data_IF_633477885892
#
_entry.id   IF_633477885892
#
_cell.length_a   1.000
_cell.length_b   1.000
_cell.length_c   1.000
_cell.angle_alpha   90.00
_cell.angle_beta   90.00
_cell.angle_gamma   90.00
#
_symmetry.space_group_name_H-M   'P 1'
#
loop_
_entity.id
_entity.type
_entity.pdbx_description
1 polymer ?
#
# COMPACT_ATOMS: atom_id res chain seq x y z
N UNK A 1 -52.83 -41.64 22.56
CA UNK A 1 -52.38 -40.66 23.26
C UNK A 1 -50.92 -40.27 23.15
N UNK A 2 -51.08 -39.41 22.18
CA UNK A 2 -50.34 -37.92 23.42
C UNK A 2 -48.80 -37.73 23.54
N UNK A 3 -48.07 -37.00 22.94
CA UNK A 3 -47.71 -35.92 22.75
C UNK A 3 -46.90 -35.76 21.32
N UNK A 4 -46.38 -34.88 20.64
CA UNK A 4 -46.22 -33.48 20.54
C UNK A 4 -44.75 -33.14 21.27
N UNK A 5 -43.51 -33.23 20.01
CA UNK A 5 -42.59 -32.03 20.73
C UNK A 5 -42.27 -31.34 19.25
N UNK A 6 -42.30 -29.86 18.63
CA UNK A 6 -41.74 -29.22 18.14
C UNK A 6 -40.47 -29.01 17.86
N UNK A 7 -40.29 -28.31 16.38
CA UNK A 7 -39.27 -28.13 16.35
C UNK A 7 -38.50 -26.77 16.67
N UNK A 8 -37.04 -26.98 16.41
CA UNK A 8 -35.86 -26.01 17.27
C UNK A 8 -35.91 -24.96 16.39
N UNK A 9 -35.97 -23.59 16.21
CA UNK A 9 -36.08 -22.50 15.48
C UNK A 9 -34.35 -22.47 15.13
N UNK A 10 -34.28 -22.01 13.87
CA UNK A 10 -32.44 -21.54 13.64
C UNK A 10 -32.74 -20.43 13.33
N UNK A 11 -31.75 -19.98 14.27
CA UNK A 11 -31.07 -18.57 14.88
C UNK A 11 -30.34 -18.28 13.17
N UNK A 12 -30.85 -17.43 12.97
CA UNK A 12 -30.74 -16.83 11.17
C UNK A 12 -29.70 -15.71 11.89
N UNK A 13 -27.77 -15.46 12.26
CA UNK A 13 -27.52 -13.81 12.45
C UNK A 13 -28.17 -13.41 11.31
N UNK A 14 -28.39 -11.99 11.76
CA UNK A 14 -28.76 -11.06 11.29
C UNK A 14 -27.64 -10.08 10.82
N UNK A 15 -27.22 -9.63 9.43
CA UNK A 15 -25.79 -8.77 9.20
C UNK A 15 -25.79 -7.72 9.82
N UNK A 16 -25.45 -7.29 10.95
CA UNK A 16 -25.20 -6.28 11.70
C UNK A 16 -25.02 -5.06 10.70
N UNK A 17 -25.99 -4.22 10.39
CA UNK A 17 -25.57 -2.79 9.80
C UNK A 17 -24.35 -1.95 10.01
N UNK A 18 -23.62 -1.81 9.82
CA UNK A 18 -22.29 -1.04 10.31
C UNK A 18 -22.88 0.49 10.96
N UNK A 19 -23.95 1.01 10.20
CA UNK A 19 -24.77 2.30 10.93
C UNK A 19 -24.68 2.31 12.38
N UNK A 20 -24.78 0.94 13.48
CA UNK A 20 -25.12 1.21 14.47
C UNK A 20 -24.00 1.22 15.46
N UNK A 21 -22.54 1.17 15.04
CA UNK A 21 -20.99 0.84 16.14
C UNK A 21 -20.31 2.60 15.48
N UNK A 22 -21.16 3.17 14.99
CA UNK A 22 -20.22 4.72 14.28
C UNK A 22 -21.21 5.85 15.01
N UNK A 23 -21.28 5.94 16.74
CA UNK A 23 -21.57 6.83 17.25
C UNK A 23 -20.76 7.98 18.37
N UNK A 24 -19.39 8.55 17.63
CA UNK A 24 -18.55 9.25 18.28
C UNK A 24 -18.39 10.35 17.39
N UNK A 25 -19.08 11.63 17.38
CA UNK A 25 -18.64 12.57 16.02
C UNK A 25 -16.75 13.01 16.56
N UNK A 26 -16.33 12.15 15.67
CA UNK A 26 -14.90 12.81 15.54
C UNK A 26 -14.99 13.80 14.52
N UNK A 27 -14.38 14.81 14.45
CA UNK A 27 -13.92 16.04 14.21
C UNK A 27 -12.64 15.41 12.92
N UNK A 28 -12.09 14.82 12.80
CA UNK A 28 -11.26 13.82 11.54
C UNK A 28 -11.77 13.43 10.63
N UNK A 29 -11.53 12.98 9.40
CA UNK A 29 -12.11 12.46 8.25
C UNK A 29 -12.34 10.98 8.65
N UNK A 30 -13.01 10.70 8.00
CA UNK A 30 -13.35 9.10 8.31
C UNK A 30 -12.61 7.86 6.91
N UNK A 31 -11.74 6.98 7.24
CA UNK A 31 -11.01 7.03 6.50
C UNK A 31 -11.56 5.49 5.86
N UNK A 32 -11.60 5.35 4.46
CA UNK A 32 -11.84 3.99 4.21
C UNK A 32 -10.20 3.05 3.61
N UNK A 33 -10.14 1.83 3.34
CA UNK A 33 -8.80 1.53 2.94
C UNK A 33 -9.08 0.21 2.04
N UNK A 34 -8.92 0.15 0.87
CA UNK A 34 -9.74 -0.67 0.13
C UNK A 34 -8.78 -1.42 -0.23
N UNK A 35 -8.98 -3.02 -0.30
CA UNK A 35 -7.63 -3.92 -0.13
C UNK A 35 -7.20 -4.29 1.12
N UNK A 36 -7.29 -5.07 2.09
CA UNK A 36 -6.70 -5.32 3.01
C UNK A 36 -5.78 -6.74 3.36
N UNK A 37 -4.90 -6.56 2.25
CA UNK A 37 -3.67 -7.32 2.11
C UNK A 37 -2.57 -6.71 3.53
N UNK A 38 -1.37 -7.02 2.73
CA UNK A 38 -0.06 -6.58 3.73
C UNK A 38 -0.04 -5.11 4.30
N UNK A 39 -0.08 -4.56 2.97
CA UNK A 39 -0.20 -3.08 3.22
C UNK A 39 -1.31 -2.01 3.37
N UNK A 40 -2.24 -3.01 3.35
CA UNK A 40 -3.88 -2.20 3.61
C UNK A 40 -4.40 -2.38 5.14
N UNK A 41 -4.08 -3.97 5.71
CA UNK A 41 -4.49 -4.03 6.74
C UNK A 41 -3.82 -3.46 7.93
N UNK A 42 -2.18 -3.21 7.26
CA UNK A 42 -0.96 -2.53 8.44
C UNK A 42 -1.43 -0.90 8.50
N UNK A 43 -2.14 -0.06 7.39
CA UNK A 43 -2.21 0.72 7.16
C UNK A 43 -3.90 1.11 7.74
N UNK A 44 -4.79 0.30 7.88
CA UNK A 44 -6.02 0.50 8.31
C UNK A 44 -5.49 0.54 10.27
N UNK A 45 -4.67 -0.46 10.52
CA UNK A 45 -5.03 -0.43 11.69
C UNK A 45 -3.96 0.98 12.32
N UNK A 46 -3.22 1.41 11.42
CA UNK A 46 -2.32 3.02 12.19
C UNK A 46 -2.81 3.72 11.59
N UNK A 47 -4.02 4.32 10.90
CA UNK A 47 -4.91 5.22 10.47
C UNK A 47 -5.95 4.99 11.84
N UNK A 48 -6.15 3.93 12.62
CA UNK A 48 -7.35 3.91 13.47
C UNK A 48 -5.99 3.69 14.87
N UNK A 49 -4.93 3.54 15.02
CA UNK A 49 -4.13 4.09 16.02
C UNK A 49 -4.08 5.50 16.19
N UNK A 50 -3.65 6.43 15.11
CA UNK A 50 -3.03 8.01 14.74
C UNK A 50 -4.92 8.49 15.12
N UNK A 51 -5.50 7.76 15.65
CA UNK A 51 -7.04 8.36 16.09
C UNK A 51 -7.73 8.26 15.25
N UNK A 52 -8.20 8.01 14.50
CA UNK A 52 -9.28 7.84 13.32
C UNK A 52 -10.23 6.69 12.99
N UNK A 53 -11.37 7.11 12.26
CA UNK A 53 -12.24 5.99 12.40
C UNK A 53 -12.28 5.11 10.71
N UNK A 54 -11.96 3.96 11.07
CA UNK A 54 -11.36 3.26 9.71
C UNK A 54 -12.19 2.30 9.31
N UNK A 55 -12.71 1.89 8.17
CA UNK A 55 -13.45 0.91 7.39
C UNK A 55 -12.80 0.21 6.37
N UNK A 56 -11.76 -1.31 6.61
CA UNK A 56 -11.14 -2.19 5.87
C UNK A 56 -11.82 -2.58 4.95
N UNK A 57 -11.95 -2.42 3.89
CA UNK A 57 -12.67 -3.61 2.52
C UNK A 57 -11.56 -4.59 1.90
N UNK A 58 -12.45 -5.49 2.10
CA UNK A 58 -11.79 -6.67 1.34
C UNK A 58 -12.92 -7.53 0.44
N UNK A 59 -12.36 -7.75 -0.71
CA UNK A 59 -13.22 -8.78 -1.33
C UNK A 59 -13.40 -10.30 -0.52
N UNK A 60 -12.55 -10.59 0.13
CA UNK A 60 -12.46 -12.27 0.46
C UNK A 60 -12.90 -12.18 2.02
N UNK A 61 -14.78 -12.83 2.16
CA UNK A 61 -14.70 -12.94 3.81
C UNK A 61 -14.11 -13.30 4.48
N UNK A 62 -13.47 -14.48 4.57
CA UNK A 62 -12.47 -15.08 5.39
C UNK A 62 -11.22 -14.42 5.42
N UNK A 63 -11.44 -13.44 5.40
CA UNK A 63 -9.49 -12.45 5.46
C UNK A 63 -10.52 -11.51 6.22
N UNK A 64 -11.69 -11.33 5.69
CA UNK A 64 -12.76 -9.84 6.73
C UNK A 64 -12.98 -10.38 8.36
N UNK A 65 -13.07 -12.00 8.09
CA UNK A 65 -13.95 -12.42 9.44
C UNK A 65 -12.32 -12.53 9.93
N UNK A 66 -11.22 -13.26 9.18
CA UNK A 66 -9.81 -12.98 9.94
C UNK A 66 -9.43 -11.61 10.88
N UNK A 67 -9.56 -10.80 9.95
CA UNK A 67 -9.05 -9.31 10.55
C UNK A 67 -10.14 -8.74 11.74
N UNK A 68 -11.43 -9.10 11.68
CA UNK A 68 -12.42 -8.66 12.31
C UNK A 68 -12.05 -9.45 13.68
N UNK A 69 -10.86 -10.74 13.96
CA UNK A 69 -10.62 -11.13 14.94
C UNK A 69 -9.44 -10.69 15.46
N UNK A 70 -8.69 -9.77 15.01
CA UNK A 70 -7.30 -9.41 14.99
C UNK A 70 -6.37 -10.25 14.34
N UNK A 71 -7.19 -11.72 13.50
CA UNK A 71 -5.91 -12.45 12.59
C UNK A 71 -5.29 -11.92 11.58
N UNK A 72 -4.14 -11.94 11.55
CA UNK A 72 -3.58 -11.56 9.85
C UNK A 72 -2.78 -13.45 9.31
N UNK A 73 -2.77 -12.74 7.95
CA UNK A 73 -2.76 -14.19 7.06
C UNK A 73 -1.18 -14.11 7.08
N UNK A 74 -0.64 -13.15 7.53
CA UNK A 74 0.89 -13.06 7.63
C UNK A 74 1.60 -12.72 8.89
N UNK A 75 3.26 -12.26 8.70
CA UNK A 75 3.75 -12.20 9.89
C UNK A 75 4.04 -10.69 10.13
N UNK A 76 4.10 -9.81 11.11
CA UNK A 76 4.40 -8.60 10.89
C UNK A 76 3.86 -8.34 12.51
N UNK A 77 5.42 -7.99 13.00
CA UNK A 77 4.93 -7.67 14.78
C UNK A 77 4.36 -6.53 14.90
N UNK A 78 3.62 -7.19 16.39
CA UNK A 78 2.06 -5.77 16.88
C UNK A 78 0.99 -5.56 15.84
N UNK A 79 1.28 -6.02 14.60
CA UNK A 79 -0.11 -5.66 13.81
C UNK A 79 -1.42 -6.35 14.61
N UNK A 80 -1.08 -7.66 14.79
CA UNK A 80 -2.19 -8.49 15.57
C UNK A 80 -3.12 -8.00 16.51
N UNK A 81 -1.97 -7.71 17.48
CA UNK A 81 -2.63 -6.78 18.86
C UNK A 81 -3.06 -5.37 18.35
N UNK A 82 -2.95 -4.62 17.43
CA UNK A 82 -2.83 -3.52 16.88
C UNK A 82 -4.76 -3.86 16.43
N UNK A 83 -4.80 -4.18 15.33
CA UNK A 83 -5.92 -4.74 14.99
C UNK A 83 -6.74 -5.03 15.78
N UNK A 84 -6.70 -5.66 16.76
CA UNK A 84 -7.51 -6.49 17.88
C UNK A 84 -8.34 -5.12 18.84
N UNK A 85 -7.13 -4.48 19.33
CA UNK A 85 -7.13 -3.43 19.73
C UNK A 85 -8.33 -2.33 19.78
N UNK A 86 -8.26 -1.91 18.27
CA UNK A 86 -8.84 -1.09 17.39
C UNK A 86 -10.18 -1.54 17.06
N UNK A 87 -10.41 -3.12 16.66
CA UNK A 87 -11.85 -3.28 16.20
C UNK A 87 -12.18 -3.34 17.43
N UNK A 88 -11.85 -3.93 18.85
CA UNK A 88 -12.56 -3.64 20.43
C UNK A 88 -13.22 -2.73 20.40
N UNK A 89 -12.62 -1.53 20.46
CA UNK A 89 -12.79 0.13 21.00
C UNK A 89 -13.71 0.72 19.37
N UNK A 90 -13.99 -0.37 18.82
CA UNK A 90 -15.16 0.10 17.02
C UNK A 90 -14.49 1.53 16.57
N UNK A 91 -13.22 1.74 16.72
CA UNK A 91 -12.70 2.67 15.75
C UNK A 91 -12.15 2.02 14.32
N UNK A 92 -11.74 0.58 14.27
CA UNK A 92 -11.57 -0.21 13.29
C UNK A 92 -12.65 -1.33 13.15
N UNK A 93 -13.38 -1.10 11.49
CA UNK A 93 -13.99 -2.11 10.85
C UNK A 93 -13.19 -2.93 9.93
N UNK A 94 -14.30 -4.25 9.83
CA UNK A 94 -13.77 -4.77 7.95
C UNK A 94 -15.13 -5.31 7.71
N UNK A 95 -14.85 -4.79 6.60
CA UNK A 95 -15.96 -5.30 5.19
C UNK A 95 -15.92 -5.88 4.19
N UNK A 96 -17.12 -6.35 3.37
CA UNK A 96 -16.67 -6.74 1.98
C UNK A 96 -17.41 -6.03 1.16
N UNK A 97 -18.53 -5.10 1.97
CA UNK A 97 -19.62 -3.95 1.52
C UNK A 97 -18.57 -2.59 1.23
N UNK A 98 -18.08 -2.53 -0.22
CA UNK A 98 -16.91 -1.18 -1.16
C UNK A 98 -18.04 -0.13 -0.78
N UNK A 99 -19.40 -0.52 -1.58
CA UNK A 99 -20.43 0.74 -1.01
C UNK A 99 -21.05 1.55 -0.51
N UNK A 100 -20.93 1.10 0.52
CA UNK A 100 -21.12 1.48 2.37
C UNK A 100 -19.55 2.27 2.34
N UNK A 101 -19.20 1.43 2.38
CA UNK A 101 -17.45 1.90 2.97
C UNK A 101 -17.06 3.37 2.38
N UNK A 102 -17.32 3.23 0.88
CA UNK A 102 -17.44 4.52 -0.36
C UNK A 102 -18.08 5.63 0.51
N UNK A 103 -19.27 5.33 0.60
CA UNK A 103 -20.82 6.33 1.23
C UNK A 103 -20.45 7.25 2.65
N UNK A 104 -19.97 6.34 3.24
CA UNK A 104 -19.21 6.51 4.70
C UNK A 104 -18.19 7.08 4.80
N UNK A 105 -17.14 7.27 4.25
CA UNK A 105 -15.99 7.67 4.02
C UNK A 105 -15.46 8.91 3.39
N UNK A 106 -14.72 10.01 4.17
CA UNK A 106 -14.66 10.87 3.40
C UNK A 106 -12.86 11.12 2.40
N UNK A 107 -12.06 9.94 2.95
CA UNK A 107 -10.72 9.88 2.41
C UNK A 107 -10.64 8.40 2.55
N UNK A 108 -10.63 7.84 0.95
CA UNK A 108 -10.16 6.61 0.66
C UNK A 108 -9.17 6.14 0.04
N UNK A 109 -8.24 4.96 1.07
CA UNK A 109 -6.86 4.87 0.41
C UNK A 109 -7.27 3.61 -0.57
N UNK A 110 -6.71 3.21 -1.93
CA UNK A 110 -6.74 2.19 -2.73
C UNK A 110 -5.64 1.43 -2.49
N UNK A 111 -5.22 0.06 -1.54
CA UNK A 111 -4.37 -0.78 -0.91
C UNK A 111 -4.57 -2.34 -1.85
N UNK A 112 -4.61 -2.42 -2.84
CA UNK A 112 -4.87 -3.36 -3.89
C UNK A 112 -3.93 -3.84 -4.28
N UNK A 113 -3.80 -5.07 -4.42
CA UNK A 113 -2.22 -5.60 -4.87
C UNK A 113 -2.39 -5.86 -6.72
N UNK A 114 -1.07 -5.35 -6.97
CA UNK A 114 -0.81 -5.22 -9.07
C UNK A 114 0.03 -6.52 -9.07
N UNK A 115 -0.37 -7.21 -8.98
CA UNK A 115 0.13 -8.85 -9.86
C UNK A 115 0.99 -8.45 -10.95
N UNK A 116 2.02 -9.45 -11.37
CA UNK A 116 2.01 -8.84 -12.93
C UNK A 116 0.99 -9.88 -13.84
N UNK A 117 0.40 -9.64 -14.82
CA UNK A 117 -0.57 -10.77 -15.85
C UNK A 117 0.56 -11.53 -16.15
N UNK A 118 0.04 -12.56 -16.49
CA UNK A 118 -0.01 -13.91 -16.87
C UNK A 118 0.95 -14.10 -18.19
N UNK A 119 1.78 -14.70 -18.28
CA UNK A 119 2.99 -14.37 -19.45
C UNK A 119 3.66 -12.60 -19.76
N UNK A 120 3.67 -12.32 -18.99
CA UNK A 120 4.14 -10.79 -19.24
C UNK A 120 4.87 -10.29 -18.31
N UNK A 121 5.63 -8.93 -17.91
CA UNK A 121 6.36 -8.15 -16.85
C UNK A 121 5.45 -7.50 -16.60
N UNK A 122 4.37 -6.73 -16.94
CA UNK A 122 3.28 -5.66 -17.43
C UNK A 122 2.68 -5.92 -16.17
N UNK A 123 2.09 -5.03 -15.37
CA UNK A 123 1.57 -4.63 -14.34
C UNK A 123 0.18 -5.01 -14.65
N UNK A 124 -0.49 -6.33 -13.50
CA UNK A 124 -2.18 -6.25 -14.10
C UNK A 124 -2.64 -5.01 -13.29
N UNK A 125 -3.45 -4.06 -13.80
CA UNK A 125 -4.04 -2.81 -13.29
C UNK A 125 -5.65 -3.02 -12.94
N UNK A 126 -6.22 -4.01 -13.35
CA UNK A 126 -7.49 -4.26 -13.26
C UNK A 126 -8.35 -4.25 -12.35
N UNK A 127 -7.58 -4.44 -11.13
CA UNK A 127 -7.95 -4.39 -9.16
C UNK A 127 -8.42 -3.05 -9.23
N UNK A 128 -6.92 -2.63 -9.34
CA UNK A 128 -7.05 -1.04 -8.83
C UNK A 128 -8.14 -0.17 -9.50
N UNK A 129 -8.15 -0.11 -10.98
CA UNK A 129 -9.47 0.27 -11.52
C UNK A 129 -10.67 -0.03 -11.57
N UNK A 130 -10.56 -1.49 -10.99
CA UNK A 130 -11.74 -1.58 -10.26
C UNK A 130 -12.49 -1.15 -9.21
N UNK A 131 -11.60 -1.03 -8.07
CA UNK A 131 -11.55 -1.04 -6.34
C UNK A 131 -11.40 1.11 -6.29
N UNK A 132 -11.19 2.02 -7.68
CA UNK A 132 -11.03 3.00 -7.71
C UNK A 132 -12.70 3.05 -8.40
N UNK A 133 -12.89 2.82 -9.05
CA UNK A 133 -14.30 3.22 -10.17
C UNK A 133 -15.35 2.82 -8.85
N UNK A 134 -15.49 1.81 -8.16
CA UNK A 134 -16.81 1.21 -6.80
C UNK A 134 -16.85 2.10 -6.18
N UNK A 135 -15.50 2.94 -5.91
CA UNK A 135 -15.62 3.71 -4.50
C UNK A 135 -16.19 5.11 -5.32
N UNK A 136 -15.36 5.97 -6.41
CA UNK A 136 -16.14 6.36 -6.79
C UNK A 136 -17.67 6.59 -7.21
N UNK A 137 -18.20 5.31 -7.52
CA UNK A 137 -19.62 4.74 -7.76
C UNK A 137 -20.51 5.46 -6.92
N UNK A 138 -19.90 5.05 -5.81
CA UNK A 138 -20.15 4.81 -4.39
C UNK A 138 -20.54 6.16 -3.38
N UNK A 139 -19.88 6.89 -3.94
CA UNK A 139 -19.61 8.53 -3.24
C UNK A 139 -21.00 8.93 -2.55
N UNK A 140 -21.23 9.29 -1.76
CA UNK A 140 -22.54 10.15 -0.96
C UNK A 140 -22.08 11.32 -1.05
N UNK A 141 -20.90 12.24 -1.01
CA UNK A 141 -20.24 13.61 -0.82
C UNK A 141 -18.75 13.74 -1.63
N UNK A 142 -18.61 15.12 -1.28
CA UNK A 142 -17.24 15.05 -1.76
C UNK A 142 -16.22 13.79 -1.17
N UNK A 143 -15.64 13.53 -2.06
CA UNK A 143 -14.25 12.49 -1.66
C UNK A 143 -12.91 12.62 -2.46
N UNK A 144 -11.80 12.10 -1.19
CA UNK A 144 -10.41 12.29 -1.70
C UNK A 144 -10.45 10.71 -1.98
N UNK A 145 -9.71 10.43 -3.05
CA UNK A 145 -9.52 8.86 -3.27
C UNK A 145 -7.81 8.96 -3.48
N UNK A 146 -6.94 8.21 -2.88
CA UNK A 146 -5.56 8.29 -1.98
C UNK A 146 -4.91 6.26 -2.71
N UNK A 147 -4.08 6.80 -4.08
CA UNK A 147 -3.95 5.48 -4.55
C UNK A 147 -2.37 5.47 -3.59
N UNK A 148 -2.63 4.48 -3.31
CA UNK A 148 -1.15 3.80 -2.35
C UNK A 148 -0.49 2.42 -2.91
N UNK A 149 -1.23 1.67 -3.62
CA UNK A 149 -0.69 0.40 -4.41
C UNK A 149 0.48 1.05 -5.63
N UNK A 150 1.54 0.38 -5.38
CA UNK A 150 2.71 0.55 -6.47
C UNK A 150 2.33 0.07 -8.17
N UNK A 151 2.26 0.77 -8.84
CA UNK A 151 1.19 1.19 -9.88
C UNK A 151 2.47 1.77 -10.91
N UNK A 152 2.45 1.38 -12.45
CA UNK A 152 3.59 1.60 -13.21
C UNK A 152 3.28 3.20 -13.58
N UNK A 153 3.88 4.12 -14.12
CA UNK A 153 4.12 5.71 -14.29
C UNK A 153 2.42 5.83 -15.57
N UNK A 154 1.81 6.98 -15.02
CA UNK A 154 0.17 6.97 -15.85
C UNK A 154 -0.47 6.55 -15.22
N UNK A 155 -0.57 5.90 -14.13
CA UNK A 155 -2.21 4.70 -13.77
C UNK A 155 -2.54 5.86 -13.31
N UNK A 156 -1.94 6.59 -12.19
CA UNK A 156 -3.34 7.81 -11.56
C UNK A 156 -3.82 9.08 -12.45
N UNK A 157 -3.51 8.85 -13.34
CA UNK A 157 -3.94 9.74 -14.34
C UNK A 157 -5.20 9.15 -15.37
N UNK A 158 -5.09 8.11 -15.49
CA UNK A 158 -5.79 7.34 -16.26
C UNK A 158 -7.04 6.34 -15.04
N UNK A 159 -6.75 6.69 -13.83
CA UNK A 159 -7.75 7.02 -12.79
C UNK A 159 -8.50 7.65 -12.37
N UNK A 160 -8.13 9.08 -12.69
CA UNK A 160 -8.69 10.54 -12.66
C UNK A 160 -9.92 10.31 -13.85
N UNK A 161 -9.44 10.04 -15.29
CA UNK A 161 -10.42 9.61 -16.19
C UNK A 161 -11.71 9.15 -15.64
N UNK A 162 -11.27 8.05 -15.30
CA UNK A 162 -12.26 6.44 -14.56
C UNK A 162 -13.13 7.07 -13.74
N UNK A 163 -12.62 7.95 -12.36
CA UNK A 163 -13.62 8.47 -11.52
C UNK A 163 -14.35 9.82 -12.43
N UNK A 164 -13.91 10.52 -13.02
CA UNK A 164 -14.61 11.59 -13.36
C UNK A 164 -15.82 11.52 -14.52
N UNK A 165 -15.50 10.13 -15.06
CA UNK A 165 -16.50 9.22 -16.10
C UNK A 165 -17.69 8.83 -15.03
N UNK A 166 -17.44 8.40 -14.45
CA UNK A 166 -18.87 7.75 -12.76
C UNK A 166 -19.04 8.22 -11.95
N UNK A 167 -19.16 9.37 -11.49
CA UNK A 167 -18.62 10.09 -9.59
C UNK A 167 -20.85 10.68 -10.08
N UNK A 168 -21.37 10.46 -9.00
CA UNK A 168 -22.89 10.54 -9.00
C UNK A 168 -22.87 11.97 -9.00
N UNK A 169 -23.92 12.83 -9.34
CA UNK A 169 -24.45 14.00 -9.99
C UNK A 169 -24.51 14.86 -8.47
N UNK A 170 -23.50 16.13 -8.85
CA UNK A 170 -23.30 17.31 -7.69
C UNK A 170 -22.09 16.35 -6.64
N UNK A 171 -21.49 15.48 -7.31
CA UNK A 171 -20.38 14.90 -6.31
C UNK A 171 -19.08 14.84 -7.28
N UNK A 172 -17.75 15.48 -6.16
CA UNK A 172 -16.66 15.70 -6.92
C UNK A 172 -15.60 14.62 -5.69
N UNK A 173 -14.81 14.25 -6.40
CA UNK A 173 -13.60 13.57 -5.59
C UNK A 173 -12.41 14.21 -6.59
N UNK A 174 -11.27 13.98 -5.88
CA UNK A 174 -9.91 14.02 -6.19
C UNK A 174 -9.12 12.88 -6.29
N UNK A 175 -7.97 12.50 -7.12
CA UNK A 175 -7.22 11.03 -7.44
C UNK A 175 -6.16 11.73 -6.73
N UNK A 176 -5.07 11.75 -5.68
CA UNK A 176 -3.76 11.78 -5.56
C UNK A 176 -3.08 10.84 -5.53
N UNK A 177 -2.15 10.93 -5.37
CA UNK A 177 -0.84 9.62 -5.30
C UNK A 177 -0.17 9.75 -3.61
N UNK A 178 -0.05 8.79 -2.91
CA UNK A 178 1.00 8.76 -1.91
C UNK A 178 1.11 7.76 -2.03
N UNK A 179 2.51 6.80 -2.28
CA UNK A 179 3.29 5.54 -2.33
C UNK A 179 3.80 5.26 -0.75
N UNK A 180 3.88 3.88 -0.47
CA UNK A 180 4.21 3.58 0.76
C UNK A 180 6.18 3.32 0.43
N UNK A 181 6.32 2.68 1.46
CA UNK A 181 7.96 2.82 1.69
C UNK A 181 8.10 1.54 2.73
N UNK A 182 7.40 0.77 2.82
CA UNK A 182 7.15 -0.26 4.12
C UNK A 182 8.33 -1.83 3.78
N UNK A 183 9.04 -1.68 5.12
CA UNK A 183 9.70 -2.60 5.13
C UNK A 183 8.98 -3.79 5.32
N UNK A 184 8.78 -5.10 5.12
CA UNK A 184 8.42 -6.44 6.04
C UNK A 184 9.01 -6.76 6.95
N UNK A 185 7.99 -7.05 8.30
CA UNK A 185 8.51 -7.24 9.75
C UNK A 185 8.50 -5.65 10.47
N UNK A 186 8.54 -4.23 10.08
CA UNK A 186 8.61 -3.12 10.40
C UNK A 186 7.46 -2.11 9.36
N UNK A 187 6.29 -2.68 9.03
CA UNK A 187 5.48 -2.06 8.54
C UNK A 187 4.37 -1.01 9.39
N UNK A 188 3.81 -1.23 10.71
CA UNK A 188 3.34 -0.97 11.63
C UNK A 188 4.09 0.46 12.06
N UNK A 189 5.98 0.66 12.31
CA UNK A 189 6.81 1.27 12.81
C UNK A 189 7.09 2.61 11.39
N UNK A 190 6.87 1.48 10.03
CA UNK A 190 7.36 2.40 9.11
C UNK A 190 6.03 3.27 8.66
N UNK A 191 4.85 3.01 9.14
CA UNK A 191 3.57 3.93 8.76
C UNK A 191 3.41 4.76 9.92
N UNK A 192 3.93 4.55 11.14
CA UNK A 192 3.46 5.40 12.15
C UNK A 192 4.40 6.61 12.17
N UNK A 193 6.01 6.22 11.82
CA UNK A 193 6.98 6.79 11.65
C UNK A 193 7.24 6.75 10.37
N UNK A 194 7.12 7.27 9.43
CA UNK A 194 7.91 6.97 8.07
C UNK A 194 9.08 8.29 7.94
N UNK A 195 10.23 7.63 7.21
CA UNK A 195 11.24 8.30 7.13
C UNK A 195 10.66 9.63 5.80
N UNK A 196 9.69 9.38 5.47
CA UNK A 196 9.15 10.56 4.57
C UNK A 196 8.13 10.11 3.96
N UNK A 197 7.04 11.15 3.80
CA UNK A 197 5.18 11.16 2.77
C UNK A 197 5.58 11.71 1.35
N UNK A 198 5.30 11.16 0.88
CA UNK A 198 5.46 11.98 -0.75
C UNK A 198 3.74 12.02 -0.92
N UNK A 199 3.47 13.61 -1.44
CA UNK A 199 1.99 13.66 -2.15
C UNK A 199 2.37 13.96 -3.75
N UNK A 200 1.49 13.23 -4.32
CA UNK A 200 1.74 13.55 -5.84
C UNK A 200 0.20 14.04 -6.24
N UNK A 201 0.50 14.96 -7.35
CA UNK A 201 -0.79 15.46 -7.78
C UNK A 201 -2.02 16.28 -6.99
N UNK A 202 -1.77 16.80 -5.32
CA UNK A 202 -2.74 17.23 -4.72
C UNK A 202 -2.89 18.91 -5.17
N UNK A 203 -4.26 19.18 -5.41
CA UNK A 203 -4.23 20.79 -5.10
C UNK A 203 -4.17 21.52 -3.43
N UNK A 204 -4.80 22.60 -2.84
CA UNK A 204 -4.50 23.19 -1.91
C UNK A 204 -5.66 22.34 -1.10
N UNK A 205 -6.79 21.84 -1.06
CA UNK A 205 -7.76 21.10 -0.74
C UNK A 205 -6.99 19.41 -0.15
N UNK A 206 -6.84 19.18 -1.36
CA UNK A 206 -6.69 17.31 -1.37
C UNK A 206 -5.04 17.54 -0.10
N UNK A 207 -3.95 18.91 -0.70
CA UNK A 207 -3.00 18.29 0.44
C UNK A 207 -3.31 18.95 2.06
N UNK A 208 -4.18 19.63 2.33
CA UNK A 208 -4.50 19.53 3.67
C UNK A 208 -5.34 19.10 4.16
N UNK A 209 -6.62 18.02 3.79
CA UNK A 209 -6.78 16.83 4.16
C UNK A 209 -5.76 15.83 4.32
N UNK A 210 -4.90 16.02 3.25
CA UNK A 210 -3.51 14.44 3.43
C UNK A 210 -2.88 14.78 4.74
N UNK A 211 -2.25 16.52 5.17
CA UNK A 211 -1.87 16.65 6.11
C UNK A 211 -2.48 17.08 7.44
N UNK A 212 -3.74 16.62 7.40
CA UNK A 212 -4.17 16.17 8.41
C UNK A 212 -4.43 15.02 8.81
N UNK A 213 -4.30 13.87 7.90
CA UNK A 213 -4.77 12.31 7.88
C UNK A 213 -2.94 12.23 8.29
N UNK A 214 -1.96 12.74 7.93
CA UNK A 214 -0.61 12.64 8.12
C UNK A 214 0.06 13.71 9.29
N UNK A 215 -1.09 14.35 10.41
CA UNK A 215 -0.66 15.75 11.32
C UNK A 215 0.69 14.96 12.14
N UNK A 216 0.34 13.21 12.71
CA UNK A 216 1.09 13.17 13.51
C UNK A 216 2.44 12.80 13.25
N UNK A 217 3.03 12.13 12.62
CA UNK A 217 4.41 11.84 11.63
C UNK A 217 4.94 13.29 11.15
N UNK A 218 3.90 14.38 10.73
CA UNK A 218 4.31 15.84 10.28
C UNK A 218 4.57 16.14 11.80
N UNK A 219 3.90 16.40 12.32
CA UNK A 219 4.35 16.96 13.75
C UNK A 219 5.88 16.66 14.65
N UNK A 220 5.91 15.73 14.24
CA UNK A 220 7.00 14.45 15.17
C UNK A 220 8.41 14.60 13.93
N UNK A 221 8.51 15.36 12.60
CA UNK A 221 9.44 16.14 11.56
C UNK A 221 10.08 15.34 10.75
N UNK A 222 8.69 13.98 10.43
CA UNK A 222 8.98 13.64 9.11
C UNK A 222 8.31 14.50 7.94
N UNK A 223 9.70 14.36 7.10
CA UNK A 223 9.69 15.36 5.72
C UNK A 223 8.54 15.46 4.97
N UNK A 224 7.55 15.94 4.38
CA UNK A 224 6.39 15.80 3.46
C UNK A 224 7.28 16.58 1.90
N UNK A 225 7.40 15.67 0.90
CA UNK A 225 7.67 16.08 -0.39
C UNK A 225 6.12 15.73 -1.42
N UNK A 226 5.68 16.91 -1.75
CA UNK A 226 4.73 17.21 -2.96
C UNK A 226 5.33 17.70 -4.26
N UNK A 227 4.57 16.74 -4.52
CA UNK A 227 4.75 16.68 -6.82
C UNK A 227 3.58 16.21 -7.30
N UNK A 228 4.16 16.22 -8.52
CA UNK A 228 3.33 15.96 -9.66
C UNK A 228 2.65 14.13 -9.64
N UNK A 229 2.14 13.85 -10.54
CA UNK A 229 1.32 12.28 -10.15
C UNK A 229 2.49 11.47 -10.69
N UNK A 230 3.34 11.78 -12.11
CA UNK A 230 4.23 10.99 -12.65
C UNK A 230 5.55 11.16 -11.68
N UNK A 231 5.89 11.60 -10.90
CA UNK A 231 7.15 12.06 -9.94
C UNK A 231 6.58 10.78 -8.46
N UNK A 232 5.33 11.23 -8.01
CA UNK A 232 4.96 10.45 -6.86
C UNK A 232 4.98 8.34 -7.14
N UNK A 233 4.30 8.41 -8.58
CA UNK A 233 4.74 7.19 -8.83
C UNK A 233 5.80 7.01 -9.12
N UNK A 234 7.05 7.30 -9.46
CA UNK A 234 8.11 6.81 -10.19
C UNK A 234 9.09 6.64 -8.51
N UNK A 235 8.92 7.44 -7.76
CA UNK A 235 9.72 7.65 -6.90
C UNK A 235 9.61 6.56 -5.91
N UNK A 236 8.76 5.36 -5.66
CA UNK A 236 8.33 4.57 -4.85
C UNK A 236 9.45 2.84 -6.11
N UNK A 237 8.99 2.71 -7.22
CA UNK A 237 9.94 1.63 -7.81
C UNK A 237 10.97 2.40 -7.97
N UNK A 238 11.61 3.25 -8.41
CA UNK A 238 12.93 3.93 -8.28
C UNK A 238 13.80 3.46 -7.10
N UNK A 239 12.95 4.10 -6.20
CA UNK A 239 13.73 3.28 -4.80
C UNK A 239 13.69 1.73 -4.61
N UNK A 240 12.98 1.23 -5.13
CA UNK A 240 13.24 -0.25 -5.15
C UNK A 240 14.36 -0.92 -5.82
N UNK A 241 13.86 -0.11 -7.10
CA UNK A 241 15.21 -0.24 -7.91
C UNK A 241 16.96 -0.37 -7.63
N UNK A 242 16.57 1.06 -6.96
CA UNK A 242 18.25 1.03 -6.41
C UNK A 242 18.80 0.44 -5.37
N UNK A 243 17.54 -0.08 -4.60
CA UNK A 243 17.99 -1.07 -3.23
C UNK A 243 18.22 -2.48 -4.03
N UNK A 244 17.34 -2.65 -5.46
CA UNK A 244 17.93 -4.13 -5.93
C UNK A 244 19.42 -4.05 -6.41
N UNK A 245 19.74 -2.55 -7.22
CA UNK A 245 21.23 -2.45 -7.90
C UNK A 245 21.54 -2.65 -6.72
N UNK A 246 21.89 -1.89 -5.50
CA UNK A 246 22.67 -2.08 -4.64
C UNK A 246 23.31 -3.83 -4.06
N UNK A 247 22.24 -4.01 -4.25
CA UNK A 247 22.08 -6.24 -3.69
C UNK A 247 22.96 -6.47 -4.70
N UNK A 248 22.54 -6.23 -6.32
CA UNK A 248 23.00 -7.17 -7.14
C UNK A 248 24.68 -6.29 -7.70
N UNK A 249 24.65 -5.09 -7.25
CA UNK A 249 26.18 -4.98 -7.12
C UNK A 249 27.35 -5.30 -6.57
N UNK A 250 26.95 -5.42 -4.88
CA UNK A 250 27.62 -5.71 -4.09
C UNK A 250 28.17 -7.68 -4.34
N UNK A 251 27.02 -8.09 -4.94
CA UNK A 251 27.12 -9.63 -5.49
C UNK A 251 28.05 -9.90 -6.74
N UNK A 252 27.89 -9.17 -7.59
CA UNK A 252 28.81 -9.18 -8.90
C UNK A 252 30.58 -8.68 -8.34
N UNK A 253 30.43 -7.46 -7.14
CA UNK A 253 31.50 -7.78 -6.43
C UNK A 253 31.75 -8.68 -5.76
N UNK A 254 31.35 -9.56 -5.18
CA UNK A 254 31.88 -10.56 -4.42
C UNK A 254 32.29 -11.75 -4.97
N UNK A 255 32.09 -12.21 -6.74
CA UNK A 255 32.74 -12.97 -7.43
C UNK A 255 34.03 -12.19 -7.98
N UNK A 256 34.04 -11.00 -7.94
CA UNK A 256 35.28 -10.09 -8.04
C UNK A 256 36.21 -10.71 -7.02
N UNK A 257 35.58 -10.06 -5.86
CA UNK A 257 36.94 -10.48 -4.63
C UNK A 257 37.08 -11.83 -3.79
N UNK A 258 36.44 -12.68 -4.50
CA UNK A 258 37.01 -14.11 -4.65
C UNK A 258 37.76 -14.65 -5.58
N UNK A 259 37.43 -14.33 -6.42
CA UNK A 259 38.79 -14.29 -7.81
C UNK A 259 40.15 -13.41 -7.76
N UNK A 260 39.89 -12.29 -6.42
CA UNK A 260 41.83 -11.96 -6.08
C UNK A 260 41.85 -12.25 -5.17
N UNK A 261 40.92 -13.15 -3.92
CA UNK A 261 41.38 -13.05 -3.06
C UNK A 261 41.44 -12.32 -1.23
N UNK A 262 40.03 -11.42 -2.05
CA UNK A 262 39.63 -10.26 -1.42
C UNK A 262 38.36 -10.62 -0.46
N UNK A 263 38.33 -9.85 0.94
CA UNK A 263 37.08 -10.20 1.55
C UNK A 263 35.97 -9.15 1.09
N UNK A 264 34.85 -9.21 1.11
CA UNK A 264 34.05 -8.89 0.65
C UNK A 264 33.25 -8.10 1.50
N UNK A 265 32.99 -8.53 2.70
CA UNK A 265 32.65 -7.78 4.28
C UNK A 265 32.99 -6.52 4.43
N UNK A 266 34.67 -6.83 4.03
CA UNK A 266 35.65 -5.60 5.04
C UNK A 266 35.27 -4.54 3.33
N UNK A 267 35.26 -4.81 2.38
CA UNK A 267 35.03 -3.77 1.37
C UNK A 267 33.91 -2.88 1.69
N UNK A 268 32.57 -4.12 1.64
CA UNK A 268 31.29 -3.53 1.91
C UNK A 268 31.43 -2.46 2.80
N UNK A 269 32.02 -2.72 4.32
CA UNK A 269 31.88 -1.81 5.43
C UNK A 269 33.17 -0.84 5.09
N UNK A 270 33.95 -0.85 4.29
CA UNK A 270 35.14 0.37 3.95
C UNK A 270 33.99 1.13 2.67
N UNK A 271 33.31 0.60 2.03
CA UNK A 271 32.24 1.55 1.14
C UNK A 271 31.54 2.02 2.27
N UNK A 272 31.24 1.28 2.72
CA UNK A 272 29.49 1.92 4.13
C UNK A 272 30.17 3.44 4.79
N UNK A 273 31.32 3.49 4.87
CA UNK A 273 31.91 4.86 5.52
C UNK A 273 31.65 6.02 5.03
N UNK A 274 31.38 6.14 3.24
CA UNK A 274 30.86 7.05 2.30
C UNK A 274 29.54 7.58 2.74
N UNK A 275 29.62 8.19 3.43
CA UNK A 275 27.95 8.78 3.54
C UNK A 275 27.06 9.01 2.26
N UNK A 276 27.72 9.32 1.16
CA UNK A 276 26.90 9.35 -0.31
C UNK A 276 26.48 7.76 -1.05
N UNK A 277 27.19 6.78 -0.55
CA UNK A 277 27.12 5.10 -0.34
C UNK A 277 25.99 4.70 0.81
N UNK A 278 26.59 4.62 1.95
CA UNK A 278 26.20 4.20 3.10
C UNK A 278 26.27 2.61 2.86
N UNK A 279 26.10 1.61 4.16
CA UNK A 279 26.50 0.44 4.33
C UNK A 279 25.15 -0.17 3.78
N UNK A 280 23.93 0.11 4.50
CA UNK A 280 22.49 -0.71 4.10
C UNK A 280 22.34 -1.34 2.31
N UNK A 281 21.75 -2.32 2.46
CA UNK A 281 21.95 -3.40 1.45
C UNK A 281 23.34 -3.51 0.58
N UNK A 282 24.46 -3.48 1.40
CA UNK A 282 25.46 -3.59 0.26
C UNK A 282 25.98 -5.13 1.66
N UNK A 283 25.04 -5.95 1.42
CA UNK A 283 25.14 -7.54 2.40
C UNK A 283 25.46 -8.41 1.07
N UNK A 284 26.47 -9.13 0.62
CA UNK A 284 26.66 -10.23 -0.41
C UNK A 284 25.79 -11.78 0.02
N UNK A 285 25.30 -11.80 -0.72
CA UNK A 285 24.31 -13.36 -0.48
C UNK A 285 23.51 -13.78 -1.31
N UNK A 286 22.33 -14.63 -1.08
CA UNK A 286 21.47 -15.19 -2.18
C UNK A 286 20.70 -14.20 -3.20
N UNK A 287 21.03 -12.85 -2.90
CA UNK A 287 20.45 -11.82 -3.79
C UNK A 287 19.02 -11.44 -3.06
N UNK A 288 17.56 -10.64 -3.93
CA UNK A 288 16.59 -10.38 -3.66
C UNK A 288 16.23 -11.28 -4.21
N UNK A 289 14.81 -11.47 -3.31
CA UNK A 289 13.33 -12.01 -3.37
C UNK A 289 12.45 -11.14 -2.81
N UNK A 290 11.09 -12.38 -3.02
CA UNK A 290 9.45 -11.60 -1.83
C UNK A 290 9.12 -11.48 -3.03
N UNK A 291 7.78 -10.90 -2.71
CA UNK A 291 6.57 -10.17 -3.30
C UNK A 291 6.71 -8.58 -4.36
N UNK A 292 8.01 -7.95 -4.39
CA UNK A 292 8.32 -6.70 -3.98
C UNK A 292 9.39 -6.38 -5.01
N UNK A 293 10.50 -6.73 -4.54
CA UNK A 293 11.57 -5.86 -5.71
C UNK A 293 11.39 -6.76 -7.06
N UNK A 294 11.55 -8.23 -7.18
CA UNK A 294 11.65 -8.83 -8.60
C UNK A 294 10.78 -8.33 -9.52
N UNK A 295 8.85 -7.88 -8.97
CA UNK A 295 7.60 -7.43 -9.27
C UNK A 295 7.73 -6.23 -9.90
N UNK A 296 8.80 -5.44 -9.30
CA UNK A 296 8.17 -3.63 -9.91
C UNK A 296 9.48 -3.76 -10.11
N UNK A 297 10.84 -4.64 -10.28
CA UNK A 297 12.08 -4.05 -11.35
C UNK A 297 11.53 -4.53 -12.24
N UNK A 298 10.63 -5.69 -12.66
CA UNK A 298 10.04 -6.44 -14.02
C UNK A 298 9.14 -5.31 -14.56
N UNK A 299 8.02 -4.65 -13.85
CA UNK A 299 7.14 -3.89 -13.95
C UNK A 299 7.71 -2.09 -14.60
N UNK A 300 8.86 -1.91 -13.79
CA UNK A 300 9.14 -1.13 -13.90
C UNK A 300 10.23 -0.67 -15.78
N UNK A 301 10.53 -2.02 -15.90
CA UNK A 301 11.58 -2.56 -17.32
C UNK A 301 10.40 -1.95 -18.48
N UNK A 302 9.07 -3.12 -18.24
CA UNK A 302 8.17 -2.90 -18.89
C UNK A 302 7.78 -1.67 -19.39
N UNK A 303 7.35 -0.66 -18.51
CA UNK A 303 6.95 0.83 -18.58
C UNK A 303 7.86 1.25 -19.20
N UNK A 304 9.00 1.11 -18.79
CA UNK A 304 10.30 2.14 -18.95
C UNK A 304 10.31 1.79 -20.79
N UNK A 305 10.35 0.58 -21.29
CA UNK A 305 10.33 0.37 -22.86
C UNK A 305 8.99 1.08 -23.37
N UNK A 306 7.76 0.90 -23.23
CA UNK A 306 7.01 1.18 -23.85
C UNK A 306 6.90 2.90 -23.67
N UNK A 307 8.07 3.45 -22.66
CA UNK A 307 7.93 4.67 -22.65
C UNK A 307 9.21 5.23 -23.59
N UNK A 308 9.93 4.13 -24.38
CA UNK A 308 11.68 4.59 -24.99
C UNK A 308 12.50 4.83 -24.69
N UNK A 309 12.78 4.73 -22.74
CA UNK A 309 13.92 4.77 -21.86
C UNK A 309 14.74 3.55 -21.62
N UNK A 310 15.08 3.40 -23.14
CA UNK A 310 16.22 1.51 -23.19
C UNK A 310 16.80 2.13 -22.41
N UNK A 311 17.93 2.89 -21.68
CA UNK A 311 18.76 3.29 -20.76
C UNK A 311 18.53 2.61 -19.70
N UNK A 312 17.07 2.92 -18.94
CA UNK A 312 16.93 2.38 -17.74
C UNK A 312 16.57 1.34 -17.75
N UNK A 313 15.68 0.53 -19.16
CA UNK A 313 15.58 -1.14 -19.09
C UNK A 313 17.07 -1.80 -18.95
N UNK A 314 18.12 -1.28 -19.70
CA UNK A 314 19.02 -2.29 -19.72
C UNK A 314 20.03 -2.01 -18.28
N UNK A 315 20.39 -0.92 -17.92
CA UNK A 315 20.54 -1.00 -16.29
C UNK A 315 19.39 -2.13 -15.41
N UNK A 316 18.44 -1.85 -15.43
CA UNK A 316 17.53 -2.89 -14.82
C UNK A 316 17.46 -4.13 -15.11
N UNK A 317 17.87 -4.46 -16.28
CA UNK A 317 18.04 -5.62 -17.04
C UNK A 317 19.55 -6.84 -16.36
N UNK A 318 20.68 -5.69 -16.31
CA UNK A 318 21.79 -6.48 -15.54
C UNK A 318 21.37 -6.65 -14.33
N UNK A 319 20.66 -5.82 -12.89
CA UNK A 319 20.37 -5.79 -12.03
C UNK A 319 19.67 -7.41 -12.16
N UNK A 320 18.55 -7.72 -12.83
CA UNK A 320 17.75 -9.03 -12.94
C UNK A 320 18.16 -10.04 -13.00
N UNK A 321 19.58 -10.09 -14.00
CA UNK A 321 20.32 -10.73 -14.29
C UNK A 321 21.27 -11.31 -13.27
N UNK A 322 22.11 -10.25 -12.48
CA UNK A 322 22.97 -10.50 -11.43
C UNK A 322 22.31 -11.23 -10.60
N UNK A 323 20.89 -11.37 -9.97
CA UNK A 323 20.06 -11.85 -9.19
C UNK A 323 19.95 -12.83 -9.41
N UNK A 324 19.48 -13.57 -10.50
CA UNK A 324 19.36 -14.73 -11.12
C UNK A 324 21.00 -15.67 -11.15
N UNK A 325 22.14 -15.31 -11.12
CA UNK A 325 22.98 -16.25 -11.68
C UNK A 325 23.18 -17.06 -10.07
#
# INVERSE_FOLDING_TARGET
MSKNTSPADGAGTDPQSVDAAVTSASTKPRISVIGTGYLGATHAAAMAEMGFDVIGVDTDPSKVEALSQGRVPFFEPGLPELILRHVESGRLLFTTDIAEAGALSDVHFICVGTPQRRGSHAANLSYVEEATRKVAESLSHDGLIVGKSTVPVGTAARLREIVAGVLPAGVSADVVWNPEFLREGHAVEDTLRPDRIVFGGTDVRSEAILREVYAEPISTGTPVISCDLPTAELVKVSANAFLATKISFINAISELCEAAGANVSTLADALGFDDRIGRKFLNAGLGFGGGCLPKDIRALMFRANELGAHRAVGLMQQVDEINMA
#
